data_IF_645907628486
#
_entry.id   IF_645907628486
#
_cell.length_a   1.000
_cell.length_b   1.000
_cell.length_c   1.000
_cell.angle_alpha   90.00
_cell.angle_beta   90.00
_cell.angle_gamma   90.00
#
_symmetry.space_group_name_H-M   'P 1'
#
loop_
_entity.id
_entity.type
_entity.pdbx_description
1 polymer ?
#
# COMPACT_ATOMS: atom_id res chain seq x y z
N UNK A 1 -19.94 9.74 3.59
CA UNK A 1 -19.88 10.47 4.66
C UNK A 1 -19.70 8.91 5.45
N UNK A 2 -20.74 8.25 5.49
CA UNK A 2 -20.56 6.81 6.78
C UNK A 2 -19.55 5.92 6.69
N UNK A 3 -18.52 5.76 5.33
CA UNK A 3 -17.47 5.09 4.77
C UNK A 3 -16.18 5.52 5.63
N UNK A 4 -15.80 7.16 5.48
CA UNK A 4 -15.19 7.72 5.88
C UNK A 4 -14.91 8.04 7.18
N UNK A 5 -16.63 8.25 8.00
CA UNK A 5 -16.42 8.52 9.29
C UNK A 5 -15.80 6.67 10.29
N UNK A 6 -16.74 5.71 9.62
CA UNK A 6 -15.66 4.16 9.80
C UNK A 6 -14.47 4.12 9.95
N UNK A 7 -13.43 4.77 8.68
CA UNK A 7 -12.18 4.91 8.37
C UNK A 7 -11.61 5.73 9.37
N UNK A 8 -11.73 6.84 9.65
CA UNK A 8 -11.15 7.65 10.81
C UNK A 8 -11.37 7.02 11.90
N UNK A 9 -12.76 6.44 12.61
CA UNK A 9 -12.55 6.03 13.93
C UNK A 9 -12.38 4.55 14.07
N UNK A 10 -12.08 3.89 12.94
CA UNK A 10 -11.04 2.48 13.35
C UNK A 10 -9.12 2.38 12.65
N UNK A 11 -9.35 3.83 12.17
CA UNK A 11 -8.00 3.93 12.00
C UNK A 11 -7.18 4.55 13.00
N UNK A 12 -7.92 5.27 14.54
CA UNK A 12 -7.34 5.48 15.69
C UNK A 12 -6.97 4.17 16.81
N UNK A 13 -7.66 2.83 16.11
CA UNK A 13 -7.62 1.67 16.94
C UNK A 13 -6.22 1.21 16.50
N UNK A 14 -5.64 0.90 15.33
CA UNK A 14 -4.57 0.61 14.81
C UNK A 14 -3.22 0.87 15.26
N UNK A 15 -2.93 1.98 15.98
CA UNK A 15 -1.80 2.43 16.85
C UNK A 15 -0.98 1.62 17.77
N UNK A 16 -2.32 0.66 18.34
CA UNK A 16 -1.63 -0.68 18.65
C UNK A 16 -1.52 -2.23 17.83
N UNK A 17 -2.48 -1.91 17.30
CA UNK A 17 -1.85 -3.26 15.88
C UNK A 17 -0.57 -3.00 15.15
N UNK A 18 0.79 -3.50 15.03
CA UNK A 18 1.58 -3.33 14.27
C UNK A 18 1.11 -4.37 13.14
N UNK A 19 0.48 -3.61 12.22
CA UNK A 19 0.16 -4.39 11.26
C UNK A 19 1.36 -4.73 9.89
N UNK A 20 1.90 -5.28 10.29
CA UNK A 20 3.00 -6.03 9.50
C UNK A 20 2.65 -6.16 8.36
N UNK A 21 3.39 -5.69 6.75
CA UNK A 21 3.54 -5.74 5.81
C UNK A 21 2.81 -7.44 5.02
N UNK A 22 1.87 -7.40 4.58
CA UNK A 22 0.68 -8.45 4.30
C UNK A 22 1.94 -8.96 2.93
N UNK A 23 2.09 -10.59 3.27
CA UNK A 23 2.99 -10.75 2.02
C UNK A 23 2.29 -12.22 1.80
N UNK A 24 2.81 -12.90 0.76
CA UNK A 24 3.01 -14.26 0.26
C UNK A 24 4.00 -15.42 0.65
N UNK A 25 3.94 -16.41 1.98
CA UNK A 25 4.57 -16.97 2.32
C UNK A 25 5.19 -17.80 1.12
N UNK A 26 4.47 -18.56 0.43
CA UNK A 26 4.89 -19.07 -0.70
C UNK A 26 6.13 -18.65 -1.69
N UNK A 27 6.71 -16.95 -1.96
CA UNK A 27 7.33 -16.59 -2.79
C UNK A 27 8.44 -15.89 -2.01
N UNK A 28 7.59 -14.98 -0.58
CA UNK A 28 8.58 -14.47 0.30
C UNK A 28 7.98 -12.67 -0.02
N UNK A 29 7.31 -12.43 -1.21
CA UNK A 29 7.22 -11.33 -1.89
C UNK A 29 6.06 -10.49 -1.14
N UNK A 30 6.44 -9.63 -0.13
CA UNK A 30 5.36 -8.42 0.42
C UNK A 30 4.33 -7.82 -1.55
N UNK A 31 3.06 -7.68 -0.70
CA UNK A 31 2.34 -6.82 -1.50
C UNK A 31 2.54 -5.61 -1.44
N UNK A 32 2.49 -5.13 -2.79
CA UNK A 32 2.46 -3.56 -3.20
C UNK A 32 1.45 -2.64 -3.13
N UNK A 33 1.08 -1.59 -3.33
CA UNK A 33 0.45 -0.38 -3.54
C UNK A 33 -1.23 -0.36 -2.53
N UNK A 34 -2.16 -0.18 -4.17
CA UNK A 34 -3.40 -0.64 -3.70
C UNK A 34 -4.07 -1.84 -3.00
N UNK A 35 -3.31 -2.83 -3.59
CA UNK A 35 -3.22 -4.39 -2.82
C UNK A 35 -3.23 -4.46 -1.27
N UNK A 36 -2.12 -3.83 -1.03
CA UNK A 36 -1.20 -3.98 0.50
C UNK A 36 -2.50 -3.76 1.11
N UNK A 37 -2.48 -1.85 0.83
CA UNK A 37 -3.41 -1.08 1.81
C UNK A 37 -4.80 -1.54 1.97
N UNK A 38 -5.52 -3.06 0.69
CA UNK A 38 -6.56 -3.50 0.80
C UNK A 38 -6.56 -4.63 1.73
N UNK A 39 -5.29 -5.16 1.74
CA UNK A 39 -5.10 -6.57 2.73
C UNK A 39 -5.06 -5.98 4.29
N UNK A 40 -4.26 -4.74 4.14
CA UNK A 40 -4.00 -4.19 6.02
C UNK A 40 -5.61 -3.76 6.25
N UNK A 41 -6.25 -3.01 5.51
CA UNK A 41 -7.54 -2.66 6.04
C UNK A 41 -9.05 -4.02 6.38
N UNK A 42 -8.56 -4.76 5.48
CA UNK A 42 -9.52 -5.97 6.27
C UNK A 42 -8.58 -6.80 7.04
N UNK A 43 -7.26 -6.99 7.46
CA UNK A 43 -7.27 -7.53 8.16
C UNK A 43 -7.53 -6.89 10.00
N UNK A 44 -7.40 -5.25 9.45
CA UNK A 44 -8.08 -4.74 10.81
C UNK A 44 -9.39 -5.07 10.72
N UNK A 45 -10.72 -5.10 9.56
CA UNK A 45 -11.71 -4.97 9.77
C UNK A 45 -12.25 -6.60 10.33
N UNK A 46 -11.76 -7.85 10.03
CA UNK A 46 -11.67 -9.11 9.99
C UNK A 46 -10.91 -9.24 11.51
N UNK A 47 -10.00 -8.69 12.12
CA UNK A 47 -9.10 -8.98 13.27
C UNK A 47 -8.50 -9.76 12.89
N UNK A 48 -7.78 -10.32 12.06
CA UNK A 48 -6.73 -10.74 11.51
C UNK A 48 -5.13 -10.27 12.01
N UNK A 49 -4.34 -11.14 12.48
CA UNK A 49 -3.17 -11.13 13.00
C UNK A 49 -1.90 -11.45 12.38
N UNK A 50 -1.96 -12.03 11.54
CA UNK A 50 -1.56 -12.69 10.73
C UNK A 50 -1.41 -11.97 9.58
N UNK A 51 -0.03 -12.20 8.77
CA UNK A 51 -0.15 -10.94 7.75
C UNK A 51 0.42 -11.81 6.32
N UNK A 52 0.12 -13.16 6.41
CA UNK A 52 0.49 -14.00 5.39
C UNK A 52 -1.47 -14.44 4.40
N UNK A 53 -0.83 -14.06 3.43
CA UNK A 53 -2.14 -13.93 2.57
C UNK A 53 -1.55 -15.40 1.16
N UNK A 54 -2.48 -16.00 0.74
CA UNK A 54 -2.19 -17.25 -0.23
C UNK A 54 -3.32 -17.05 -1.40
N UNK A 55 -3.23 -17.14 -2.41
CA UNK A 55 -3.98 -17.55 -3.81
C UNK A 55 -4.37 -18.83 -3.23
N UNK A 56 -5.33 -19.36 -3.68
CA UNK A 56 -6.35 -20.56 -3.69
C UNK A 56 -5.23 -21.95 -4.55
N UNK A 57 -4.45 -21.52 -5.90
CA UNK A 57 -3.44 -22.26 -6.38
C UNK A 57 -2.29 -22.61 -5.41
N UNK A 58 -1.90 -21.66 -4.13
CA UNK A 58 -0.67 -21.74 -3.61
C UNK A 58 -1.14 -22.19 -2.17
N UNK A 59 -2.74 -22.35 -1.76
CA UNK A 59 -3.13 -23.31 -0.64
C UNK A 59 -2.90 -24.97 -1.33
N UNK A 60 -3.33 -25.51 -2.70
CA UNK A 60 -3.54 -26.38 -3.13
C UNK A 60 -1.80 -27.22 -3.12
N UNK A 61 -0.48 -26.07 -3.77
CA UNK A 61 0.32 -26.63 -3.63
C UNK A 61 1.11 -26.89 -2.56
N UNK A 62 0.85 -26.12 -1.20
CA UNK A 62 0.86 -26.67 -0.31
C UNK A 62 0.56 -27.62 0.34
N UNK A 63 -0.58 -27.91 -0.02
CA UNK A 63 -1.38 -29.27 0.33
C UNK A 63 -0.58 -30.53 -0.51
N UNK A 64 -0.12 -30.21 -1.90
CA UNK A 64 0.33 -31.21 -2.68
C UNK A 64 1.96 -31.58 -1.55
N UNK A 65 2.56 -30.37 -1.46
CA UNK A 65 3.61 -30.78 -0.80
C UNK A 65 4.02 -31.22 0.46
N UNK A 66 2.75 -30.97 1.56
CA UNK A 66 2.48 -31.71 2.89
C UNK A 66 1.63 -32.76 2.86
N UNK A 67 1.37 -33.96 2.48
CA UNK A 67 0.01 -34.74 2.57
C UNK A 67 -0.10 -35.18 3.65
N UNK A 68 0.36 -35.34 4.70
CA UNK A 68 0.43 -35.43 5.88
C UNK A 68 -0.66 -34.99 6.87
N UNK A 69 -0.64 -33.71 6.09
CA UNK A 69 -0.90 -32.64 6.89
C UNK A 69 -2.37 -32.00 6.30
N UNK A 70 -3.87 -32.06 6.27
CA UNK A 70 -4.55 -31.14 5.64
C UNK A 70 -4.36 -29.80 5.87
N UNK A 71 -4.51 -28.80 4.26
CA UNK A 71 -4.58 -27.62 4.50
C UNK A 71 -5.66 -27.30 3.63
N UNK A 72 -6.33 -26.09 4.18
CA UNK A 72 -7.70 -25.87 3.41
C UNK A 72 -8.04 -24.44 4.02
N UNK A 73 -9.28 -23.95 2.92
CA UNK A 73 -10.08 -22.90 3.58
C UNK A 73 -11.30 -23.24 4.59
N UNK A 74 -11.47 -22.89 5.64
CA UNK A 74 -12.24 -22.84 6.60
C UNK A 74 -13.70 -22.28 5.58
N UNK A 75 -14.61 -23.42 6.13
CA UNK A 75 -15.83 -23.42 5.70
C UNK A 75 -16.65 -21.90 5.52
N UNK A 76 -17.12 -21.54 4.72
CA UNK A 76 -18.20 -20.19 4.90
C UNK A 76 -17.13 -19.12 4.81
N UNK A 77 -15.72 -18.90 4.72
CA UNK A 77 -14.88 -17.70 4.60
C UNK A 77 -14.65 -17.24 3.04
N UNK A 78 -14.64 -16.26 2.96
CA UNK A 78 -14.36 -15.73 1.79
C UNK A 78 -13.15 -15.33 1.68
N UNK A 79 -12.50 -15.07 0.54
CA UNK A 79 -11.20 -14.52 -0.21
C UNK A 79 -11.11 -13.06 -0.34
N UNK A 80 -10.23 -12.32 -0.25
CA UNK A 80 -9.76 -10.86 -0.62
C UNK A 80 -9.37 -10.64 -2.12
N UNK A 81 -10.54 -9.83 -3.29
CA UNK A 81 -10.02 -9.75 -4.47
C UNK A 81 -9.18 -8.82 -4.90
N UNK A 82 -7.91 -9.06 -5.20
CA UNK A 82 -7.34 -8.29 -5.63
C UNK A 82 -6.73 -7.91 -7.33
N UNK A 83 -6.03 -6.49 -7.44
CA UNK A 83 -5.68 -6.66 -8.91
C UNK A 83 -4.44 -6.98 -9.20
N UNK A 84 -3.79 -7.63 -10.11
CA UNK A 84 -2.53 -7.71 -10.90
C UNK A 84 -2.71 -6.52 -12.33
N UNK A 85 -2.01 -5.94 -12.58
CA UNK A 85 -1.27 -5.15 -13.41
C UNK A 85 -0.61 -5.78 -14.00
N UNK A 86 -1.22 -6.43 -16.28
CA UNK A 86 -0.55 -6.70 -16.48
C UNK A 86 -0.39 -5.97 -18.13
N UNK A 87 0.83 -5.65 -18.30
CA UNK A 87 1.26 -4.87 -19.99
C UNK A 87 1.09 -5.35 -20.94
N UNK A 88 0.31 -4.99 -22.01
CA UNK A 88 -0.14 -5.86 -22.99
C UNK A 88 0.46 -4.80 -23.72
N UNK A 89 1.17 -5.30 -25.12
CA UNK A 89 1.88 -4.95 -26.32
C UNK A 89 1.23 -5.01 -27.18
N UNK A 90 0.93 -4.08 -28.36
CA UNK A 90 0.00 -4.80 -29.35
C UNK A 90 0.65 -3.57 -30.65
N UNK A 91 0.07 -4.11 -31.99
CA UNK A 91 0.13 -3.24 -32.82
C UNK A 91 -1.70 -3.35 -33.71
N UNK A 92 -1.37 -2.21 -34.13
CA UNK A 92 -2.98 -1.76 -34.90
C UNK A 92 -2.76 -1.60 -36.25
N UNK A 93 -3.31 -3.03 -36.95
CA UNK A 93 -3.02 -2.91 -38.75
C UNK A 93 -4.68 -1.69 -39.22
N UNK A 94 -4.44 -1.36 -40.66
CA UNK A 94 -5.39 -0.74 -41.13
C UNK A 94 -6.70 -0.86 -41.05
N UNK A 95 -7.01 -2.07 -41.14
CA UNK A 95 -8.25 -2.73 -40.85
C UNK A 95 -8.32 -2.50 -39.03
N UNK A 96 -8.20 -2.32 -38.21
CA UNK A 96 -8.28 -2.12 -37.13
C UNK A 96 -8.34 -3.38 -36.27
N UNK A 97 -7.73 -4.22 -36.34
CA UNK A 97 -7.49 -5.49 -36.01
C UNK A 97 -6.07 -5.34 -35.19
N UNK A 98 -6.03 -6.16 -33.95
CA UNK A 98 -5.43 -5.67 -33.18
C UNK A 98 -4.22 -7.09 -33.19
N UNK A 99 -3.07 -6.67 -33.34
CA UNK A 99 -1.90 -7.93 -32.96
C UNK A 99 -1.19 -7.82 -31.52
N UNK A 100 -1.40 -8.39 -30.68
CA UNK A 100 -0.29 -9.01 -29.65
C UNK A 100 0.61 -9.12 -29.64
N UNK A 101 1.71 -8.66 -28.91
CA UNK A 101 3.02 -9.23 -28.98
C UNK A 101 3.63 -9.45 -27.74
N UNK A 102 4.52 -10.81 -27.33
CA UNK A 102 5.29 -10.41 -26.16
C UNK A 102 6.18 -8.95 -25.89
N UNK A 103 6.36 -9.13 -24.36
CA UNK A 103 7.62 -7.95 -24.20
C UNK A 103 8.46 -7.86 -25.78
N UNK A 104 9.25 -9.40 -25.40
CA UNK A 104 10.76 -9.02 -26.18
C UNK A 104 10.06 -8.84 -27.69
N UNK A 105 9.42 -9.61 -28.10
CA UNK A 105 9.18 -8.77 -29.74
C UNK A 105 8.66 -7.19 -30.16
N UNK A 106 8.07 -6.71 -28.72
CA UNK A 106 7.56 -5.25 -29.25
C UNK A 106 9.07 -4.79 -28.96
N UNK A 107 10.06 -4.54 -27.85
CA UNK A 107 11.07 -4.19 -27.99
C UNK A 107 11.86 -4.31 -29.30
N UNK A 108 11.44 -5.90 -29.93
CA UNK A 108 12.83 -5.81 -31.12
C UNK A 108 11.85 -5.25 -32.54
N UNK A 109 10.71 -5.21 -32.62
CA UNK A 109 9.55 -4.33 -33.43
C UNK A 109 9.89 -3.00 -33.07
N UNK A 110 10.40 -2.45 -32.57
CA UNK A 110 10.25 -0.84 -31.55
C UNK A 110 12.20 -0.29 -32.53
N UNK A 111 12.81 -1.37 -31.85
CA UNK A 111 14.13 -1.16 -31.90
C UNK A 111 14.64 -0.89 -33.60
N UNK A 112 13.94 -1.99 -34.72
CA UNK A 112 13.91 -2.09 -36.15
C UNK A 112 13.11 -0.59 -36.59
N UNK A 113 12.15 -0.51 -36.49
CA UNK A 113 11.97 1.02 -36.48
C UNK A 113 12.78 1.75 -36.67
N UNK A 114 13.46 2.21 -35.31
CA UNK A 114 14.57 3.26 -35.28
C UNK A 114 15.35 2.75 -35.82
N UNK A 115 15.49 1.91 -36.79
CA UNK A 115 16.81 1.61 -37.74
C UNK A 115 16.17 1.96 -39.30
N UNK A 116 15.01 2.63 -39.13
CA UNK A 116 14.30 2.66 -40.87
C UNK A 116 13.40 1.90 -41.33
N UNK A 117 13.11 0.74 -40.46
CA UNK A 117 12.11 -0.50 -41.25
C UNK A 117 10.75 0.07 -40.89
N UNK A 118 10.09 0.36 -41.85
CA UNK A 118 8.30 -0.06 -42.02
C UNK A 118 7.78 -0.31 -41.69
N UNK A 119 7.72 -0.67 -39.96
CA UNK A 119 6.84 -1.12 -39.26
C UNK A 119 5.81 -0.45 -38.36
N UNK A 120 4.27 -0.95 -38.37
CA UNK A 120 3.28 -0.22 -37.22
C UNK A 120 3.91 -0.35 -36.01
N UNK A 121 3.37 0.88 -34.78
CA UNK A 121 4.26 1.46 -34.22
C UNK A 121 3.52 0.33 -33.03
N UNK A 122 4.56 0.32 -31.99
CA UNK A 122 4.39 -0.99 -30.96
C UNK A 122 3.18 0.35 -29.78
N UNK A 123 2.05 -0.20 -29.65
CA UNK A 123 1.64 0.48 -28.61
C UNK A 123 1.26 -0.38 -27.45
N UNK A 124 1.23 0.02 -26.23
CA UNK A 124 1.13 -0.80 -24.75
C UNK A 124 -0.27 0.08 -24.01
N UNK A 125 -0.47 -1.50 -23.22
CA UNK A 125 -1.71 -1.05 -22.59
C UNK A 125 -1.91 -1.25 -21.20
N UNK A 126 -1.98 -1.21 -19.85
CA UNK A 126 -1.96 -1.65 -18.61
C UNK A 126 -3.21 -2.34 -18.24
N UNK A 127 -3.82 -3.58 -17.99
CA UNK A 127 -4.91 -4.37 -18.04
C UNK A 127 -5.06 -4.46 -16.45
N UNK A 128 -5.80 -4.83 -15.53
CA UNK A 128 -5.58 -5.36 -14.23
C UNK A 128 -6.60 -6.91 -14.59
N UNK A 129 -5.92 -7.44 -13.63
CA UNK A 129 -6.69 -9.09 -13.80
C UNK A 129 -6.67 -9.49 -12.39
N UNK A 130 -7.60 -9.98 -12.25
CA UNK A 130 -8.46 -9.99 -10.47
C UNK A 130 -8.09 -11.13 -10.07
N UNK A 131 -7.95 -11.66 -9.31
CA UNK A 131 -7.17 -12.69 -8.45
C UNK A 131 -7.39 -12.44 -7.09
N UNK A 132 -7.69 -13.71 -6.02
CA UNK A 132 -7.90 -14.05 -4.71
C UNK A 132 -6.60 -14.61 -4.19
N UNK A 133 -6.84 -13.81 -2.94
CA UNK A 133 -6.62 -14.39 -1.58
C UNK A 133 -6.77 -14.70 -0.20
N UNK A 134 -6.48 -15.40 0.47
CA UNK A 134 -6.96 -15.63 1.53
C UNK A 134 -6.07 -15.66 2.87
N UNK A 135 -6.08 -15.23 3.90
CA UNK A 135 -5.55 -14.81 5.22
C UNK A 135 -5.15 -16.14 5.37
N UNK A 136 -3.81 -16.01 6.31
CA UNK A 136 -3.66 -17.46 6.77
C UNK A 136 -4.12 -18.07 7.96
N UNK A 137 -5.29 -16.74 8.67
CA UNK A 137 -6.15 -17.69 9.69
C UNK A 137 -7.42 -17.82 9.14
N UNK A 138 -7.87 -17.86 7.94
CA UNK A 138 -8.87 -18.36 6.93
C UNK A 138 -8.63 -19.99 6.94
N UNK A 139 -7.39 -20.58 7.01
CA UNK A 139 -6.93 -21.68 6.56
C UNK A 139 -6.68 -22.90 7.73
N UNK A 140 -7.01 -24.01 7.47
CA UNK A 140 -6.78 -25.19 8.52
C UNK A 140 -5.16 -25.77 7.97
N UNK A 141 -4.35 -25.97 9.22
CA UNK A 141 -3.27 -26.77 8.82
C UNK A 141 -2.11 -26.00 8.43
N UNK A 142 -2.32 -24.98 8.07
CA UNK A 142 -0.98 -23.72 8.09
C UNK A 142 -0.42 -23.91 9.01
N UNK A 143 1.07 -24.16 9.62
CA UNK A 143 1.85 -23.90 10.52
C UNK A 143 1.64 -22.58 11.15
N UNK A 144 1.54 -21.98 12.43
CA UNK A 144 1.42 -20.93 12.87
C UNK A 144 2.70 -20.35 12.27
N UNK A 145 2.90 -18.84 12.35
CA UNK A 145 3.64 -18.03 12.01
C UNK A 145 5.20 -18.29 13.01
N UNK A 146 6.27 -18.84 12.56
CA UNK A 146 7.15 -18.25 13.16
C UNK A 146 7.19 -16.86 13.30
N UNK A 147 7.16 -16.38 15.13
CA UNK A 147 7.29 -14.73 15.19
C UNK A 147 8.61 -14.57 14.84
N UNK A 148 8.86 -13.72 13.77
CA UNK A 148 10.24 -12.88 13.49
C UNK A 148 10.96 -12.73 14.69
N UNK A 149 12.09 -12.99 14.97
CA UNK A 149 12.92 -13.20 15.94
C UNK A 149 13.53 -11.87 16.64
N UNK A 150 12.92 -10.77 15.47
CA UNK A 150 12.87 -9.13 16.10
C UNK A 150 11.34 -8.61 15.86
N UNK A 151 10.57 -8.10 16.32
CA UNK A 151 9.92 -7.41 16.43
C UNK A 151 10.46 -5.64 16.86
N UNK A 152 10.56 -4.94 15.87
CA UNK A 152 11.30 -3.72 16.42
C UNK A 152 10.61 -2.88 17.52
N UNK A 153 11.37 -2.88 18.49
CA UNK A 153 11.49 -1.93 19.96
C UNK A 153 10.16 -0.86 19.75
N UNK A 154 9.48 -0.16 20.27
CA UNK A 154 8.74 0.94 20.06
C UNK A 154 10.29 2.06 19.91
N UNK A 155 11.08 2.15 20.51
CA UNK A 155 12.64 2.96 20.37
C UNK A 155 13.16 2.84 19.57
N UNK A 156 13.28 1.40 18.46
CA UNK A 156 13.83 1.77 17.38
C UNK A 156 12.77 2.01 16.49
N UNK A 157 11.56 1.52 16.05
CA UNK A 157 10.56 2.60 15.25
C UNK A 157 10.11 3.81 15.09
N UNK A 158 10.17 4.33 16.47
CA UNK A 158 10.32 5.26 16.66
C UNK A 158 11.98 6.37 16.06
N UNK A 159 12.83 6.01 16.41
CA UNK A 159 14.44 6.24 15.73
C UNK A 159 14.05 6.21 13.94
N UNK A 160 14.05 4.97 13.72
CA UNK A 160 13.38 5.01 12.23
C UNK A 160 12.51 5.83 11.57
N UNK A 161 11.78 6.28 12.34
CA UNK A 161 10.74 7.16 11.95
C UNK A 161 11.01 8.70 11.97
N UNK A 162 11.40 8.97 12.99
CA UNK A 162 12.53 10.21 13.05
C UNK A 162 13.74 10.34 11.87
N UNK A 163 14.28 9.55 11.85
CA UNK A 163 15.51 9.47 10.24
C UNK A 163 14.54 9.45 9.19
N UNK A 164 13.35 9.35 8.86
CA UNK A 164 12.69 8.88 7.86
C UNK A 164 12.17 10.35 7.81
N UNK A 165 11.57 11.30 8.81
CA UNK A 165 11.14 12.72 9.40
C UNK A 165 12.14 13.62 8.40
N UNK A 166 12.96 13.15 9.14
CA UNK A 166 14.53 14.15 8.96
C UNK A 166 15.17 14.49 7.87
N UNK A 167 15.22 13.01 6.88
CA UNK A 167 15.49 12.98 5.86
C UNK A 167 14.48 13.53 4.64
N UNK A 168 13.19 14.05 4.88
CA UNK A 168 12.18 14.93 4.12
C UNK A 168 12.78 16.32 4.13
N UNK A 169 13.71 17.07 4.94
CA UNK A 169 13.85 18.05 4.72
C UNK A 169 12.94 19.26 5.45
N UNK A 170 11.56 18.69 5.80
CA UNK A 170 10.59 19.60 6.45
C UNK A 170 10.94 19.64 7.97
N UNK A 171 11.09 20.92 8.41
CA UNK A 171 10.59 21.62 9.48
C UNK A 171 9.88 21.31 10.87
N UNK A 172 9.85 20.58 11.89
CA UNK A 172 8.73 20.56 12.75
C UNK A 172 8.69 21.79 13.85
N UNK A 173 7.51 22.36 13.81
CA UNK A 173 7.68 23.16 14.74
C UNK A 173 6.73 22.87 16.11
N UNK A 174 6.97 22.86 17.30
CA UNK A 174 6.07 22.43 18.54
C UNK A 174 5.50 23.68 18.79
N UNK A 175 4.29 23.52 19.44
CA UNK A 175 3.61 24.79 20.08
C UNK A 175 2.43 24.09 20.98
N UNK A 176 1.61 24.73 21.49
CA UNK A 176 0.61 24.64 21.79
C UNK A 176 -0.81 24.81 20.71
N UNK A 177 -1.55 23.90 20.17
CA UNK A 177 -2.25 24.37 19.09
C UNK A 177 -2.35 22.47 18.46
N UNK A 178 -3.67 22.55 17.20
CA UNK A 178 -3.67 21.44 16.53
C UNK A 178 -2.50 21.31 15.99
N UNK A 179 -2.43 20.17 15.25
CA UNK A 179 -1.53 19.40 14.24
C UNK A 179 -2.29 20.29 12.87
N UNK A 180 -1.02 21.06 12.16
CA UNK A 180 -1.36 21.13 11.12
C UNK A 180 -0.22 21.36 10.49
N UNK A 181 0.18 21.35 8.85
CA UNK A 181 0.91 21.89 7.92
C UNK A 181 0.97 23.42 7.38
N UNK A 182 2.19 24.34 7.62
CA UNK A 182 1.31 25.16 7.09
C UNK A 182 2.54 25.84 6.07
N UNK A 183 1.80 25.71 4.73
CA UNK A 183 2.06 26.07 3.43
C UNK A 183 3.23 27.00 3.18
N UNK A 184 2.56 28.16 3.90
CA UNK A 184 3.34 29.59 4.07
C UNK A 184 4.72 29.54 4.82
N UNK A 185 4.92 28.97 5.81
CA UNK A 185 6.15 28.34 6.41
C UNK A 185 7.07 27.31 6.19
N UNK A 186 6.42 26.72 4.90
CA UNK A 186 6.64 25.18 4.76
C UNK A 186 7.25 24.24 6.05
N UNK A 187 6.25 24.07 6.76
CA UNK A 187 6.48 23.53 7.98
C UNK A 187 5.63 22.86 8.67
N UNK A 188 5.83 21.63 9.36
CA UNK A 188 4.65 21.17 10.59
C UNK A 188 4.77 21.94 11.73
N UNK A 189 3.28 22.33 12.31
CA UNK A 189 3.02 23.11 13.70
C UNK A 189 2.27 21.88 14.32
N UNK A 190 2.79 21.15 15.30
CA UNK A 190 2.46 20.33 16.37
C UNK A 190 2.61 20.21 17.84
N UNK A 191 1.82 19.88 18.35
CA UNK A 191 2.31 19.85 20.26
C UNK A 191 3.60 18.89 20.32
N UNK A 192 3.84 19.25 21.49
CA UNK A 192 4.60 18.46 22.13
C UNK A 192 4.45 16.91 22.46
N UNK A 193 5.78 15.60 22.60
CA UNK A 193 5.47 14.70 22.31
C UNK A 193 4.75 13.83 23.32
N UNK A 194 4.71 14.67 24.59
CA UNK A 194 4.04 14.62 25.80
C UNK A 194 2.81 14.86 25.81
N UNK A 195 2.08 15.65 24.48
CA UNK A 195 0.08 15.92 24.98
C UNK A 195 0.02 14.48 24.01
N UNK A 196 0.69 13.79 23.83
CA UNK A 196 -0.73 12.22 23.12
C UNK A 196 0.14 11.37 24.12
N UNK A 197 -1.46 10.71 24.37
CA UNK A 197 -1.65 9.39 25.06
C UNK A 197 -0.39 8.45 24.77
N UNK A 198 -0.08 7.91 23.51
CA UNK A 198 1.18 7.29 23.08
C UNK A 198 1.92 7.94 21.92
N UNK A 199 3.07 6.85 21.62
CA UNK A 199 3.92 7.58 21.06
C UNK A 199 3.30 7.76 19.43
N UNK A 200 2.97 6.06 19.56
CA UNK A 200 2.53 6.05 18.01
C UNK A 200 1.45 7.06 17.53
N UNK A 201 0.50 7.66 18.54
CA UNK A 201 -0.55 8.72 18.19
C UNK A 201 0.39 9.95 17.49
N UNK A 202 0.96 10.45 18.39
CA UNK A 202 2.37 11.54 17.98
C UNK A 202 2.89 11.13 16.24
N UNK A 203 3.03 9.96 16.16
CA UNK A 203 4.03 9.53 14.86
C UNK A 203 2.94 9.36 13.88
N UNK A 204 2.14 8.81 13.87
CA UNK A 204 0.50 9.11 12.69
C UNK A 204 0.14 10.80 12.72
N UNK A 205 -0.05 11.34 13.46
CA UNK A 205 -0.22 12.74 13.16
C UNK A 205 1.15 13.47 12.75
N UNK A 206 2.02 13.21 13.20
CA UNK A 206 3.08 13.72 12.41
C UNK A 206 3.24 13.09 10.72
N UNK A 207 3.15 12.13 10.30
CA UNK A 207 2.88 11.86 8.96
C UNK A 207 1.85 12.34 8.31
N UNK A 208 1.03 12.18 8.74
CA UNK A 208 -0.40 12.77 8.23
C UNK A 208 0.24 14.30 7.34
N UNK A 209 0.91 15.12 8.42
CA UNK A 209 0.95 16.45 8.30
C UNK A 209 2.04 16.88 7.21
N UNK A 210 3.38 15.28 7.46
CA UNK A 210 4.47 14.77 6.20
C UNK A 210 4.15 14.89 4.81
N UNK A 211 2.72 14.15 4.41
CA UNK A 211 2.00 13.86 3.10
C UNK A 211 1.45 15.29 2.95
N UNK A 212 0.84 15.83 3.48
CA UNK A 212 0.74 17.16 3.50
C UNK A 212 1.38 18.18 3.43
N UNK A 213 2.74 18.34 3.80
CA UNK A 213 3.82 19.00 3.19
C UNK A 213 4.24 18.29 1.73
N UNK A 214 4.19 17.20 1.43
CA UNK A 214 4.66 16.67 0.02
C UNK A 214 4.16 16.98 -1.29
N UNK A 215 2.85 18.27 -0.85
CA UNK A 215 1.89 18.83 -1.66
C UNK A 215 2.89 20.38 -1.88
N UNK A 216 3.42 20.83 -1.18
CA UNK A 216 4.27 21.99 -1.04
C UNK A 216 4.54 22.19 -2.72
N UNK A 217 4.89 23.72 -3.58
CA UNK A 217 4.56 24.17 -4.58
C UNK A 217 6.30 23.95 -5.40
N UNK A 218 7.08 23.79 -3.94
CA UNK A 218 8.47 23.04 -4.00
C UNK A 218 8.90 21.78 -4.19
N UNK A 219 7.42 20.91 -4.03
CA UNK A 219 7.97 19.47 -4.21
C UNK A 219 7.05 18.82 -5.38
N UNK A 220 5.46 18.47 -5.06
CA UNK A 220 4.73 17.88 -6.04
C UNK A 220 3.66 19.24 -6.53
N UNK A 221 3.63 20.05 -5.88
CA UNK A 221 2.82 21.46 -6.49
C UNK A 221 1.20 20.42 -6.30
N UNK A 222 0.53 19.91 -5.54
CA UNK A 222 -0.12 19.93 -5.33
C UNK A 222 -1.59 20.42 -4.95
N UNK A 223 -0.94 21.22 -4.10
CA UNK A 223 -2.13 22.62 -3.65
C UNK A 223 -2.70 23.45 -4.24
N UNK A 224 -1.81 23.65 -5.85
CA UNK A 224 -2.64 24.82 -6.56
C UNK A 224 -4.08 24.20 -7.52
N UNK A 225 -4.52 23.36 -7.29
CA UNK A 225 -6.15 22.90 -7.35
C UNK A 225 -7.05 23.37 -6.81
N UNK A 226 -8.75 23.94 -7.32
CA UNK A 226 -9.45 24.58 -6.90
C UNK A 226 -9.80 23.62 -5.84
N UNK A 227 -9.84 24.24 -4.57
CA UNK A 227 -10.37 23.71 -3.49
C UNK A 227 -11.80 23.12 -2.81
N UNK A 228 -12.28 22.20 -3.68
CA UNK A 228 -13.58 21.69 -4.00
C UNK A 228 -13.63 20.90 -2.02
N UNK A 229 -14.55 20.49 -2.09
CA UNK A 229 -14.40 19.74 -0.95
C UNK A 229 -14.24 17.89 -0.68
N UNK A 230 -14.50 17.80 -2.04
CA UNK A 230 -13.96 16.09 -2.64
C UNK A 230 -12.50 16.50 -2.92
N UNK A 231 -11.90 17.06 -2.86
CA UNK A 231 -10.62 17.15 -3.40
C UNK A 231 -9.82 17.84 -1.69
N UNK A 232 -10.50 18.00 -1.41
CA UNK A 232 -9.66 18.07 0.51
C UNK A 232 -10.06 16.96 1.04
N UNK A 233 -11.52 15.84 1.12
CA UNK A 233 -11.47 14.44 1.33
C UNK A 233 -10.68 13.61 0.37
N UNK A 234 -10.67 14.11 -0.39
CA UNK A 234 -9.34 12.77 -0.95
C UNK A 234 -8.03 13.43 -0.81
N UNK A 235 -7.45 14.47 -0.19
CA UNK A 235 -6.00 14.76 0.23
C UNK A 235 -5.93 14.10 1.71
N UNK A 236 -6.62 14.24 2.24
CA UNK A 236 -7.12 13.76 4.25
C UNK A 236 -7.03 12.41 3.66
N UNK A 237 -7.72 11.60 2.70
CA UNK A 237 -7.71 10.18 2.85
C UNK A 237 -6.09 9.35 2.37
N UNK A 238 -5.26 10.41 1.31
CA UNK A 238 -4.40 10.22 1.38
C UNK A 238 -3.22 10.18 2.32
N UNK A 239 -3.40 11.33 3.11
CA UNK A 239 -2.74 11.39 4.48
C UNK A 239 -2.55 10.39 4.88
N UNK A 240 -4.28 10.02 5.83
CA UNK A 240 -4.15 8.70 6.25
C UNK A 240 -3.83 7.44 5.90
N UNK A 241 -3.61 7.05 4.41
CA UNK A 241 -3.09 6.21 4.09
C UNK A 241 -1.38 6.28 3.83
N UNK A 242 -1.01 7.46 4.12
CA UNK A 242 0.43 7.48 3.86
C UNK A 242 0.65 7.63 5.31
N UNK A 243 0.37 7.39 6.33
CA UNK A 243 0.51 7.95 7.53
C UNK A 243 0.54 6.04 8.07
N UNK A 244 -0.48 5.26 7.69
CA UNK A 244 -0.49 3.50 7.96
C UNK A 244 0.44 3.04 7.42
N UNK A 245 0.54 3.39 6.14
CA UNK A 245 1.72 2.81 5.12
C UNK A 245 3.39 2.81 5.90
N UNK A 246 3.32 4.18 6.24
CA UNK A 246 4.80 4.69 6.61
C UNK A 246 4.97 4.02 8.25
N UNK A 247 4.03 3.80 9.40
CA UNK A 247 3.72 3.58 10.14
C UNK A 247 4.00 1.77 10.09
N UNK A 248 3.65 1.45 9.78
CA UNK A 248 3.74 -0.77 9.22
C UNK A 248 4.98 -1.03 8.96
N UNK A 249 6.21 -0.18 8.75
CA UNK A 249 7.22 -0.56 8.58
C UNK A 249 8.46 -0.84 10.08
#
# INVERSE_FOLDING_TARGET
AQTMLFLTQNLRLTADALVETPFCPTTGREYGGPNMLRLILTSIEKGYRDDRWLTFKQIQHYQDEHPEQYVGIKKGLHGVRLLRPEEIFFTVAEDGKWKFHSQEEARAIEAQRKQGADLLPVQHKTLFYPFTVFNAEQLYGLPAKEQPAKTLSENERNAFLERFITASGVAVKHHIGPVAYSPADDMVKMPFPDSFDRSGDYYAAKLREYYAATGHSSRENRQNGSETLKSCAFEEMRGEMFSLLAGAR
#
